data_IF_494877714930
#
_entry.id   IF_494877714930
#
_cell.length_a   1.000
_cell.length_b   1.000
_cell.length_c   1.000
_cell.angle_alpha   90.00
_cell.angle_beta   90.00
_cell.angle_gamma   90.00
#
_symmetry.space_group_name_H-M   'P 1'
#
loop_
_entity.id
_entity.type
_entity.pdbx_description
1 polymer ?
#
# COMPACT_ATOMS: atom_id res chain seq x y z
N UNK A 1 19.56 -13.85 -18.95
CA UNK A 1 18.27 -14.53 -18.59
C UNK A 1 19.42 -15.16 -17.21
N UNK A 2 18.93 -14.55 -16.13
CA UNK A 2 19.49 -15.12 -14.68
C UNK A 2 18.10 -16.55 -14.64
N UNK A 3 19.15 -17.73 -14.85
CA UNK A 3 18.09 -18.66 -14.53
C UNK A 3 18.47 -18.90 -12.79
N UNK A 4 17.16 -19.01 -11.85
CA UNK A 4 17.12 -19.01 -10.06
C UNK A 4 18.00 -20.40 -10.13
N UNK A 5 18.67 -20.36 -9.37
CA UNK A 5 19.93 -21.56 -9.19
C UNK A 5 18.83 -22.92 -8.74
N UNK A 6 19.19 -23.89 -8.66
CA UNK A 6 17.83 -25.19 -8.65
C UNK A 6 17.25 -25.24 -6.99
N UNK A 7 18.56 -24.92 -6.41
CA UNK A 7 19.04 -25.07 -5.04
C UNK A 7 17.34 -23.96 -4.36
N UNK A 8 17.61 -22.87 -4.60
CA UNK A 8 16.15 -21.68 -4.09
C UNK A 8 15.14 -22.56 -4.38
N UNK A 9 14.62 -22.65 -5.65
CA UNK A 9 13.43 -23.80 -6.00
C UNK A 9 13.12 -25.04 -4.91
N UNK A 10 14.09 -25.55 -4.60
CA UNK A 10 14.00 -26.75 -3.59
C UNK A 10 13.55 -26.37 -2.34
N UNK A 11 14.41 -25.31 -1.91
CA UNK A 11 13.92 -24.87 -0.64
C UNK A 11 12.58 -24.60 -0.44
N UNK A 12 12.14 -23.64 -1.16
CA UNK A 12 10.61 -23.11 -1.06
C UNK A 12 9.66 -24.21 -1.66
N UNK A 13 10.34 -25.22 -2.49
CA UNK A 13 9.17 -26.71 -2.11
C UNK A 13 9.00 -26.79 -0.79
N UNK A 14 10.00 -27.32 -0.03
CA UNK A 14 10.36 -27.99 1.14
C UNK A 14 9.85 -27.15 2.27
N UNK A 15 9.36 -25.86 1.98
CA UNK A 15 9.29 -25.17 2.83
C UNK A 15 7.52 -25.00 2.69
N UNK A 16 6.72 -25.29 1.85
CA UNK A 16 5.24 -24.64 1.39
C UNK A 16 4.71 -26.37 1.53
N UNK A 17 5.50 -27.62 1.81
CA UNK A 17 5.31 -28.95 2.21
C UNK A 17 5.07 -28.79 3.22
N UNK A 18 6.09 -28.56 4.34
CA UNK A 18 6.37 -28.41 5.57
C UNK A 18 5.10 -27.08 6.57
N UNK A 19 4.29 -26.29 5.69
CA UNK A 19 3.22 -25.04 5.87
C UNK A 19 2.26 -26.30 6.21
N UNK A 20 1.73 -27.40 4.81
CA UNK A 20 0.67 -28.21 4.50
C UNK A 20 0.72 -29.07 5.58
N UNK A 21 2.02 -29.58 6.51
CA UNK A 21 1.98 -30.83 7.20
C UNK A 21 1.39 -30.14 8.51
N UNK A 22 2.39 -28.78 8.82
CA UNK A 22 2.05 -28.40 10.53
C UNK A 22 0.62 -27.50 10.34
N UNK A 23 -0.02 -27.48 9.17
CA UNK A 23 -1.29 -27.28 8.92
C UNK A 23 -2.44 -28.08 9.09
N UNK A 24 -2.42 -29.30 8.74
CA UNK A 24 -3.09 -30.38 8.96
C UNK A 24 -2.80 -30.83 10.04
N UNK A 25 -1.91 -30.87 10.70
CA UNK A 25 -1.88 -30.86 12.45
C UNK A 25 -2.54 -30.61 13.37
N UNK A 26 -2.72 -29.16 13.23
CA UNK A 26 -3.61 -28.01 14.04
C UNK A 26 -5.33 -28.59 12.81
N UNK A 27 -5.19 -29.74 12.36
CA UNK A 27 -7.06 -29.87 11.86
C UNK A 27 -7.34 -28.71 10.56
N UNK A 28 -6.71 -27.48 9.72
CA UNK A 28 -6.73 -26.96 8.78
C UNK A 28 -5.93 -27.31 7.52
N UNK A 29 -6.94 -27.61 6.26
CA UNK A 29 -6.96 -28.08 5.05
C UNK A 29 -6.23 -27.25 4.47
N UNK A 30 -4.81 -27.15 3.32
CA UNK A 30 -4.65 -25.86 2.79
C UNK A 30 -5.94 -26.23 1.49
N UNK A 31 -6.10 -25.21 0.91
CA UNK A 31 -7.42 -25.28 -0.04
C UNK A 31 -6.09 -24.98 -1.74
N UNK A 32 -5.70 -26.02 -1.95
CA UNK A 32 -5.28 -25.87 -3.69
C UNK A 32 -5.42 -25.06 -4.66
N UNK A 33 -6.62 -25.39 -4.81
CA UNK A 33 -7.58 -24.36 -5.58
C UNK A 33 -7.48 -22.60 -5.57
N UNK A 34 -7.42 -22.46 -4.29
CA UNK A 34 -7.54 -20.99 -3.51
C UNK A 34 -6.35 -20.54 -3.60
N UNK A 35 -5.15 -21.66 -3.43
CA UNK A 35 -3.58 -20.80 -3.02
C UNK A 35 -2.82 -20.24 -4.29
N UNK A 36 -2.37 -19.52 -4.62
CA UNK A 36 -1.77 -18.60 -5.75
C UNK A 36 -0.02 -18.40 -5.28
N UNK A 37 0.64 -18.89 -6.14
CA UNK A 37 1.78 -18.28 -5.50
C UNK A 37 2.06 -17.33 -6.44
N UNK A 38 2.87 -16.01 -5.91
CA UNK A 38 3.64 -15.14 -6.19
C UNK A 38 5.07 -15.31 -6.75
N UNK A 39 5.99 -14.85 -7.19
CA UNK A 39 7.50 -15.08 -7.65
C UNK A 39 7.88 -13.80 -8.38
N UNK A 40 9.12 -13.50 -7.99
CA UNK A 40 9.86 -12.62 -8.63
C UNK A 40 10.63 -13.25 -9.87
N UNK A 41 10.08 -14.38 -10.63
CA UNK A 41 11.17 -15.04 -11.74
C UNK A 41 10.28 -15.65 -12.35
N UNK A 42 11.00 -16.55 -13.40
CA UNK A 42 10.20 -17.30 -13.88
C UNK A 42 10.01 -18.88 -12.84
N UNK A 43 8.75 -18.95 -13.16
CA UNK A 43 8.30 -19.71 -12.79
C UNK A 43 7.73 -20.86 -13.37
N UNK A 44 8.37 -22.23 -13.44
CA UNK A 44 8.36 -23.08 -14.20
C UNK A 44 7.06 -24.38 -14.15
N UNK A 45 6.53 -24.64 -13.04
CA UNK A 45 5.18 -25.07 -12.55
C UNK A 45 5.43 -25.19 -11.14
N UNK A 46 4.07 -24.98 -9.92
CA UNK A 46 4.28 -25.66 -9.01
C UNK A 46 3.62 -26.70 -8.38
N UNK A 47 3.33 -27.87 -7.74
CA UNK A 47 2.17 -29.05 -8.35
C UNK A 47 2.73 -29.40 -6.74
N UNK A 48 1.42 -29.30 -5.31
CA UNK A 48 1.00 -30.13 -4.40
C UNK A 48 0.30 -30.88 -4.78
N UNK A 49 0.42 -32.19 -4.31
CA UNK A 49 0.03 -33.36 -4.30
C UNK A 49 -0.66 -33.75 -5.86
N UNK A 50 0.15 -33.40 -6.80
CA UNK A 50 -0.32 -33.66 -7.90
C UNK A 50 -1.21 -32.54 -8.55
N UNK A 51 -1.53 -31.49 -8.04
CA UNK A 51 -2.03 -30.75 -8.35
C UNK A 51 -1.53 -29.52 -8.74
N UNK A 52 -1.50 -28.74 -9.53
CA UNK A 52 -0.44 -27.44 -10.10
C UNK A 52 -1.62 -25.98 -9.80
N UNK A 53 -0.75 -25.85 -9.08
CA UNK A 53 -1.13 -24.46 -8.77
C UNK A 53 -0.89 -23.18 -9.48
N UNK A 54 -1.79 -21.93 -9.71
CA UNK A 54 -1.64 -20.94 -10.09
C UNK A 54 -0.95 -20.03 -9.53
N UNK A 55 0.32 -19.34 -10.63
CA UNK A 55 1.07 -18.47 -10.95
C UNK A 55 0.38 -17.48 -11.40
N UNK A 56 0.77 -16.57 -10.44
CA UNK A 56 -0.15 -14.96 -10.31
C UNK A 56 1.02 -13.68 -10.10
N UNK A 57 1.11 -12.48 -11.20
CA UNK A 57 2.11 -11.72 -11.42
C UNK A 57 1.45 -10.41 -10.21
N UNK A 58 0.17 -10.66 -10.05
CA UNK A 58 -0.31 -9.62 -8.54
C UNK A 58 -1.24 -10.47 -8.17
N UNK A 59 -1.33 -9.94 -6.84
CA UNK A 59 -3.06 -10.01 -6.10
C UNK A 59 -3.17 -9.41 -4.84
N UNK A 60 -4.79 -9.30 -4.39
CA UNK A 60 -4.96 -8.29 -3.33
C UNK A 60 -4.92 -9.12 -2.34
N UNK A 61 -4.32 -8.62 -1.07
CA UNK A 61 -4.23 -9.39 0.55
C UNK A 61 -4.71 -7.94 0.98
N UNK A 62 -5.25 -8.61 2.33
CA UNK A 62 -6.11 -7.80 2.95
C UNK A 62 -6.59 -6.19 2.36
N UNK A 63 -6.74 -6.07 0.99
CA UNK A 63 -6.97 -4.74 0.83
C UNK A 63 -5.75 -4.08 -0.14
N UNK A 64 -4.49 -4.87 -0.04
CA UNK A 64 -3.60 -4.19 -0.68
C UNK A 64 -3.07 -4.84 -1.69
N UNK A 65 -2.74 -4.59 -2.97
CA UNK A 65 -2.21 -4.80 -4.02
C UNK A 65 -0.73 -5.63 -3.86
N UNK A 66 -0.36 -6.76 -4.19
CA UNK A 66 1.29 -7.08 -4.51
C UNK A 66 1.25 -7.58 -5.47
N UNK A 67 2.22 -6.73 -5.67
CA UNK A 67 3.15 -7.31 -7.36
C UNK A 67 4.60 -8.36 -7.40
N UNK A 68 4.51 -8.90 -8.03
CA UNK A 68 5.50 -10.03 -7.91
C UNK A 68 7.18 -9.31 -8.19
N UNK A 69 7.12 -7.82 -8.82
CA UNK A 69 8.16 -7.23 -9.25
C UNK A 69 8.00 -5.98 -8.02
N UNK A 70 7.82 -5.81 -6.88
CA UNK A 70 6.93 -5.42 -5.83
C UNK A 70 7.38 -3.77 -6.19
N UNK A 71 6.80 -3.52 -7.29
CA UNK A 71 5.98 -2.46 -7.41
C UNK A 71 5.21 -1.44 -7.34
N UNK A 72 4.99 -0.84 -5.85
CA UNK A 72 3.82 0.00 -5.50
C UNK A 72 3.40 1.07 -6.04
N UNK A 73 3.71 1.43 -7.04
CA UNK A 73 3.31 2.74 -7.92
C UNK A 73 1.62 2.30 -8.19
N UNK A 74 1.14 1.41 -8.25
CA UNK A 74 0.37 1.03 -8.78
C UNK A 74 -1.10 1.40 -7.48
N UNK A 75 -0.56 0.26 -6.48
CA UNK A 75 -1.18 0.83 -4.94
C UNK A 75 -1.19 2.10 -4.66
N UNK A 76 -0.17 2.96 -4.92
CA UNK A 76 -0.06 4.60 -4.29
C UNK A 76 -1.03 5.16 -5.05
N UNK A 77 -1.50 5.11 -6.72
CA UNK A 77 -2.26 5.51 -7.46
C UNK A 77 -4.07 4.69 -7.40
N UNK A 78 -4.09 3.92 -6.63
CA UNK A 78 -5.24 3.64 -6.27
C UNK A 78 -5.75 3.97 -5.45
N UNK A 79 -5.18 4.32 -3.94
CA UNK A 79 -5.16 5.00 -2.75
C UNK A 79 -5.52 6.01 -3.10
N UNK A 80 -4.62 6.85 -3.77
CA UNK A 80 -5.08 8.36 -3.91
C UNK A 80 -6.04 8.57 -4.96
N UNK A 81 -6.72 8.05 -5.78
CA UNK A 81 -7.66 8.15 -6.79
C UNK A 81 -9.06 7.70 -5.80
N UNK A 82 -9.04 6.91 -5.11
CA UNK A 82 -9.92 6.51 -4.20
C UNK A 82 -10.30 7.67 -3.10
N UNK A 83 -9.16 7.77 -2.33
CA UNK A 83 -9.64 9.34 -1.49
C UNK A 83 -9.99 10.16 -2.09
N UNK A 84 -9.72 10.83 -3.49
CA UNK A 84 -9.78 12.38 -4.13
C UNK A 84 -11.50 12.11 -4.25
N UNK A 85 -11.99 10.51 -4.26
CA UNK A 85 -13.88 10.69 -4.29
C UNK A 85 -14.12 10.86 -2.66
N UNK A 86 -13.34 10.37 -1.35
CA UNK A 86 -14.16 10.17 -0.21
C UNK A 86 -13.80 11.83 -0.25
N UNK A 87 -12.68 12.96 -0.57
CA UNK A 87 -12.79 14.15 -0.51
C UNK A 87 -14.08 14.86 -1.25
N UNK A 88 -14.58 14.68 -1.94
CA UNK A 88 -15.77 15.30 -2.44
C UNK A 88 -17.03 15.22 -1.72
N UNK A 89 -17.09 14.73 -0.73
CA UNK A 89 -18.13 14.45 0.44
C UNK A 89 -18.04 15.28 1.58
N UNK A 90 -17.06 16.25 1.64
CA UNK A 90 -17.18 16.96 3.15
C UNK A 90 -17.84 17.71 3.05
N UNK A 91 -18.49 17.99 3.83
CA UNK A 91 -19.73 18.91 4.08
C UNK A 91 -19.74 20.41 4.00
N UNK A 92 -20.46 21.22 3.98
CA UNK A 92 -20.25 22.73 4.26
C UNK A 92 -20.23 23.48 5.32
N UNK A 93 -21.04 22.83 6.64
CA UNK A 93 -21.37 23.66 7.28
C UNK A 93 -20.35 22.84 8.42
N UNK A 94 -19.32 22.60 8.61
CA UNK A 94 -18.46 21.82 9.34
C UNK A 94 -17.16 22.71 9.50
N UNK A 95 -16.47 23.25 10.80
CA UNK A 95 -16.00 24.35 11.49
C UNK A 95 -14.38 23.84 10.20
N UNK A 96 -13.32 24.95 10.15
CA UNK A 96 -12.12 24.20 9.64
C UNK A 96 -11.22 23.65 10.25
N UNK A 97 -11.00 23.59 11.28
CA UNK A 97 -10.21 22.88 12.24
C UNK A 97 -10.71 21.02 12.79
N UNK A 98 -12.34 21.00 12.38
CA UNK A 98 -12.99 19.91 12.26
C UNK A 98 -12.53 19.55 11.28
N UNK A 99 -12.96 19.69 9.78
CA UNK A 99 -12.18 19.27 8.33
C UNK A 99 -11.18 18.97 7.97
N UNK A 100 -10.21 19.70 8.93
CA UNK A 100 -8.41 19.13 9.36
C UNK A 100 -8.41 17.98 9.45
N UNK A 101 -8.76 17.70 10.84
CA UNK A 101 -9.07 16.93 11.28
C UNK A 101 -9.56 15.78 10.76
N UNK A 102 -10.33 15.31 10.62
CA UNK A 102 -11.12 14.54 9.68
C UNK A 102 -10.37 13.72 8.24
N UNK A 103 -9.50 15.07 7.62
CA UNK A 103 -8.98 14.93 6.51
C UNK A 103 -7.88 14.01 7.28
N UNK A 104 -6.58 14.34 8.14
CA UNK A 104 -6.04 13.87 8.77
C UNK A 104 -6.12 12.60 9.49
N UNK A 105 -7.59 11.96 9.39
CA UNK A 105 -8.11 10.88 10.64
C UNK A 105 -8.77 10.21 9.68
N UNK A 106 -9.17 10.48 8.60
CA UNK A 106 -10.03 9.36 7.76
C UNK A 106 -8.95 9.09 6.10
N UNK A 107 -8.87 10.40 5.87
CA UNK A 107 -8.32 10.28 4.28
C UNK A 107 -6.97 10.18 4.18
N UNK A 108 -6.06 10.81 4.95
CA UNK A 108 -4.54 10.07 5.43
C UNK A 108 -4.12 8.64 5.71
N UNK A 109 -5.04 8.60 6.74
CA UNK A 109 -4.97 6.99 7.13
C UNK A 109 -5.21 5.77 5.83
N UNK A 110 -6.74 6.48 5.13
CA UNK A 110 -6.23 5.26 3.84
C UNK A 110 -5.80 5.54 3.39
N UNK A 111 -4.88 6.66 2.94
CA UNK A 111 -4.10 6.40 1.79
C UNK A 111 -2.80 5.74 2.29
N UNK A 112 -2.37 6.51 3.48
CA UNK A 112 -0.96 5.87 4.16
C UNK A 112 -1.48 3.95 4.38
N UNK A 113 -2.51 3.06 4.09
CA UNK A 113 -2.68 2.13 5.05
C UNK A 113 -1.91 1.13 3.87
N UNK A 114 -1.29 0.18 4.35
CA UNK A 114 0.01 -0.82 4.07
C UNK A 114 0.90 -0.37 3.43
N UNK A 115 1.23 1.59 3.92
CA UNK A 115 2.92 1.88 3.31
C UNK A 115 3.76 1.17 4.26
N UNK A 116 3.22 0.75 4.95
CA UNK A 116 5.15 0.09 5.57
C UNK A 116 5.39 -1.16 4.51
N UNK A 117 4.78 -1.70 3.83
CA UNK A 117 5.66 -2.29 2.49
C UNK A 117 6.13 -1.90 1.36
N UNK A 118 5.53 -0.67 1.34
CA UNK A 118 5.86 0.02 -0.05
C UNK A 118 7.02 0.88 0.25
N UNK A 119 8.08 0.47 -1.12
CA UNK A 119 9.19 0.71 -1.99
C UNK A 119 9.07 1.91 -2.65
N UNK A 120 8.60 3.41 -2.11
CA UNK A 120 8.37 4.40 -2.79
C UNK A 120 9.34 5.29 -3.40
N UNK A 121 9.32 5.34 -4.60
CA UNK A 121 10.43 5.85 -5.89
C UNK A 121 10.42 7.73 -5.74
N UNK A 122 11.05 8.36 -6.15
CA UNK A 122 10.78 9.54 -5.95
C UNK A 122 9.28 9.98 -6.78
N UNK A 123 9.58 9.43 -7.70
CA UNK A 123 8.15 9.97 -8.46
C UNK A 123 6.76 9.92 -7.35
N UNK A 124 6.64 8.62 -6.91
CA UNK A 124 5.81 8.17 -5.97
C UNK A 124 5.97 8.90 -4.86
N UNK A 125 6.65 10.05 -4.01
CA UNK A 125 6.68 11.28 -3.31
C UNK A 125 6.54 12.52 -3.85
N UNK A 126 6.42 12.24 -5.44
CA UNK A 126 5.95 13.99 -5.70
C UNK A 126 4.35 13.40 -6.01
N UNK A 127 3.86 12.61 -6.30
CA UNK A 127 2.71 12.22 -6.12
C UNK A 127 1.90 12.78 -5.09
N UNK A 128 2.74 12.19 -4.01
CA UNK A 128 1.92 11.79 -2.81
C UNK A 128 1.32 13.62 -2.56
N UNK A 129 2.76 13.68 -2.37
CA UNK A 129 2.86 15.77 -1.85
C UNK A 129 1.91 16.58 -2.76
N UNK A 130 1.89 16.36 -4.04
CA UNK A 130 0.47 16.95 -5.42
C UNK A 130 -0.83 16.31 -4.85
N UNK A 131 -1.03 15.13 -4.37
CA UNK A 131 -2.27 14.71 -3.36
C UNK A 131 -2.48 15.63 -1.84
N UNK A 132 -1.68 15.95 -1.27
CA UNK A 132 -1.29 16.38 0.06
C UNK A 132 -2.13 18.11 -0.16
N UNK A 133 -1.12 18.70 -1.19
CA UNK A 133 -1.55 20.18 -1.72
C UNK A 133 -2.77 20.15 -2.12
N UNK A 134 -3.29 18.93 -2.63
CA UNK A 134 -4.66 18.99 -3.33
C UNK A 134 -5.99 18.70 -2.57
N UNK A 135 -5.54 18.02 -1.49
CA UNK A 135 -6.56 18.01 0.07
C UNK A 135 -6.60 19.63 0.48
N UNK A 136 -5.25 19.91 1.01
CA UNK A 136 -5.35 21.94 1.77
C UNK A 136 -6.28 22.68 0.87
N UNK A 137 -5.92 22.94 -0.61
CA UNK A 137 -6.46 23.86 -1.47
C UNK A 137 -7.90 23.11 -1.51
N UNK A 138 -8.15 22.16 -1.76
CA UNK A 138 -10.11 21.72 -1.48
C UNK A 138 -10.65 22.07 -0.58
N UNK A 139 -10.16 21.98 0.69
CA UNK A 139 -10.74 22.05 2.21
C UNK A 139 -10.75 23.68 2.51
N UNK A 140 -9.66 24.44 1.57
CA UNK A 140 -9.43 25.61 1.55
C UNK A 140 -10.32 26.57 0.91
N UNK A 141 -10.84 25.56 0.07
CA UNK A 141 -11.51 26.53 -1.20
C UNK A 141 -11.20 27.50 -2.52
N UNK A 142 -9.54 26.66 -2.10
CA UNK A 142 -8.70 27.92 -3.27
C UNK A 142 -8.72 27.05 -4.37
N UNK A 143 -9.23 27.99 -5.46
CA UNK A 143 -9.55 27.55 -6.95
C UNK A 143 -7.30 27.04 -7.42
N UNK A 144 -7.18 26.46 -8.27
CA UNK A 144 -6.55 26.30 -9.21
C UNK A 144 -5.69 27.39 -9.57
N UNK A 145 -6.64 27.93 -10.26
CA UNK A 145 -6.26 29.05 -10.28
C UNK A 145 -5.68 30.34 -9.86
N UNK A 146 -5.56 30.48 -8.29
CA UNK A 146 -5.10 30.91 -7.65
C UNK A 146 -3.52 30.97 -7.61
N UNK A 147 -2.55 31.59 -7.92
CA UNK A 147 -1.36 31.96 -7.64
C UNK A 147 -0.86 32.46 -6.59
N UNK A 148 -1.49 31.64 -5.37
CA UNK A 148 -1.22 31.57 -3.42
C UNK A 148 0.18 30.54 -3.87
N UNK A 149 0.94 31.00 -3.31
CA UNK A 149 2.10 29.97 -2.78
C UNK A 149 1.67 28.63 -2.27
N UNK A 150 2.25 27.82 -2.54
CA UNK A 150 2.37 26.66 -1.09
C UNK A 150 2.33 26.79 -0.07
N UNK A 151 3.56 27.60 0.26
CA UNK A 151 3.61 27.64 1.89
C UNK A 151 2.60 28.70 2.49
N UNK A 152 1.78 29.48 1.87
CA UNK A 152 0.90 29.77 2.31
C UNK A 152 -0.25 29.08 3.19
N UNK A 153 -0.89 27.98 2.24
CA UNK A 153 -1.64 27.81 2.98
C UNK A 153 -1.56 26.19 3.91
N UNK A 154 0.14 25.56 3.80
CA UNK A 154 0.59 24.53 5.05
C UNK A 154 0.57 25.79 6.30
N UNK A 155 1.11 26.75 6.17
CA UNK A 155 0.73 28.25 7.57
C UNK A 155 -0.50 28.17 8.12
N UNK A 156 -1.93 27.66 7.18
CA UNK A 156 -2.47 28.56 7.62
C UNK A 156 -3.28 27.36 8.16
N UNK A 157 -3.11 26.21 7.59
CA UNK A 157 -4.17 24.76 8.13
C UNK A 157 -2.63 24.00 9.04
N UNK A 158 -1.46 24.63 9.57
CA UNK A 158 -0.21 24.33 10.37
C UNK A 158 -0.43 23.03 10.69
N UNK A 159 0.21 21.94 9.29
CA UNK A 159 0.00 20.33 9.46
C UNK A 159 1.00 20.18 10.40
N UNK A 160 1.01 19.46 11.65
CA UNK A 160 2.12 19.08 12.57
C UNK A 160 3.57 18.11 11.78
N UNK A 161 2.72 17.64 10.90
CA UNK A 161 3.57 16.58 10.06
C UNK A 161 2.90 16.86 8.81
N UNK A 162 4.10 16.34 7.09
CA UNK A 162 3.57 16.16 5.82
C UNK A 162 2.60 14.60 5.69
N UNK A 163 2.31 14.31 4.98
CA UNK A 163 1.64 13.39 4.53
C UNK A 163 3.10 11.96 4.86
N UNK A 164 4.30 12.75 3.74
CA UNK A 164 5.71 11.83 3.76
C UNK A 164 5.87 11.64 4.93
N UNK A 165 5.96 12.55 6.18
CA UNK A 165 6.38 12.31 7.42
C UNK A 165 5.32 11.71 8.10
N UNK A 166 4.32 11.47 8.31
CA UNK A 166 3.46 10.11 8.72
C UNK A 166 3.67 9.13 8.42
N UNK A 167 4.23 8.71 6.90
CA UNK A 167 4.16 7.49 6.44
C UNK A 167 5.86 6.88 6.57
N UNK A 168 6.70 8.13 6.86
CA UNK A 168 7.94 7.56 7.47
C UNK A 168 7.98 7.38 8.74
N UNK A 169 7.16 8.05 9.57
CA UNK A 169 7.14 7.53 11.06
C UNK A 169 6.42 6.36 11.47
N UNK A 170 5.15 5.95 10.22
CA UNK A 170 4.98 4.54 10.66
C UNK A 170 5.78 3.66 10.02
N UNK A 171 6.48 3.48 8.94
CA UNK A 171 7.31 2.94 8.61
C UNK A 171 8.65 2.52 9.52
N UNK A 172 9.31 3.53 10.39
CA UNK A 172 9.79 3.38 11.60
C UNK A 172 9.61 2.68 12.80
N UNK A 173 8.21 3.47 12.47
CA UNK A 173 7.50 2.24 14.09
C UNK A 173 7.44 0.93 13.51
N UNK A 174 6.82 0.48 12.78
CA UNK A 174 7.14 -0.87 12.08
C UNK A 174 7.84 -1.83 12.38
N UNK A 175 9.41 -0.96 11.75
CA UNK A 175 10.29 -1.55 12.02
C UNK A 175 11.30 -1.96 13.12
N UNK A 176 10.33 -0.58 14.25
CA UNK A 176 10.93 -0.58 15.80
C UNK A 176 10.21 -1.64 16.47
N UNK A 177 9.29 -1.91 15.70
CA UNK A 177 8.27 -3.38 16.62
C UNK A 177 9.47 -5.01 15.77
N UNK A 178 10.22 -4.76 15.02
CA UNK A 178 10.32 -6.28 14.20
C UNK A 178 11.39 -6.53 15.00
N UNK A 179 12.23 -5.22 16.10
CA UNK A 179 13.62 -5.27 16.11
C UNK A 179 13.84 -5.96 18.01
#
# INVERSE_FOLDING_TARGET
>A
MQTTPPLCQKVKKNLLTKVKEESENVGLKLNIQTTKIIASGPIISWQIDGETMEAVSDFIFLGSKITADGDCSHEIKRHLLLERKGMTNLDRDITLPTKVHLVKAMVFLAVMYGCESWTIKKAEYQRIDAFELWCWRRLLRVPWSARRPNQTFLKEISPEYSLEGLMLKLKLQYFGHLM
#
